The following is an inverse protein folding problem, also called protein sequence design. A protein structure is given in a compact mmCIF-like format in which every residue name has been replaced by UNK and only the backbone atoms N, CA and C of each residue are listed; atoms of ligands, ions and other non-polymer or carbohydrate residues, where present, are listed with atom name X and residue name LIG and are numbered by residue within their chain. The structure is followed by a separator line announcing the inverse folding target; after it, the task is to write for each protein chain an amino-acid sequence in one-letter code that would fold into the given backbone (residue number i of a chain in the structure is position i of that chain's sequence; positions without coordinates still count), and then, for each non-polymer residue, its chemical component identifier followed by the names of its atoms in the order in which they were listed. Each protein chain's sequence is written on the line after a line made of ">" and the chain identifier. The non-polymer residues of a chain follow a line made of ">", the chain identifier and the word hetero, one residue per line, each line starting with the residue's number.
data_IF_438446457701
#
_entry.id   IF_438446457701
#
_cell.length_a   1.000
_cell.length_b   1.000
_cell.length_c   1.000
_cell.angle_alpha   90.00
_cell.angle_beta   90.00
_cell.angle_gamma   90.00
#
_symmetry.space_group_name_H-M   'P 1'
#
loop_
_entity.id
_entity.type
_entity.pdbx_description
1 polymer ?
#
# COMPACT_ATOMS: atom_id res chain seq x y z
N UNK A 1 -6.71 0.25 -2.07
CA UNK A 1 -5.61 0.65 -1.49
C UNK A 1 -5.52 0.64 -2.83
N UNK A 2 -4.93 -0.84 -3.31
CA UNK A 2 -4.22 -0.51 -5.01
C UNK A 2 -5.06 0.05 -6.47
N UNK A 3 -6.29 -0.05 -6.03
CA UNK A 3 -7.54 0.63 -7.05
C UNK A 3 -7.34 1.84 -6.93
N UNK A 4 -7.44 2.70 -5.80
CA UNK A 4 -6.72 3.76 -5.70
C UNK A 4 -5.79 4.57 -6.07
N UNK A 5 -4.64 3.95 -5.65
CA UNK A 5 -3.16 4.26 -6.29
C UNK A 5 -3.76 4.62 -8.06
N UNK A 6 -3.87 3.27 -8.44
CA UNK A 6 -4.29 3.48 -10.06
C UNK A 6 -5.02 4.36 -10.53
N UNK A 7 -6.16 4.84 -9.87
CA UNK A 7 -7.00 6.05 -9.90
C UNK A 7 -5.78 7.20 -10.20
N UNK A 8 -5.42 7.15 -8.92
CA UNK A 8 -4.32 8.81 -8.91
C UNK A 8 -3.30 8.53 -9.82
N UNK A 9 -2.57 7.76 -10.15
CA UNK A 9 -1.80 7.11 -11.34
C UNK A 9 -1.94 7.11 -12.56
N UNK A 10 -3.52 6.96 -13.06
CA UNK A 10 -4.00 7.02 -14.32
C UNK A 10 -3.41 5.65 -15.04
N UNK A 11 -2.85 5.00 -14.47
CA UNK A 11 -2.43 3.08 -14.79
C UNK A 11 -2.85 2.20 -13.77
N UNK A 12 -2.52 0.83 -14.81
CA UNK A 12 -2.98 -0.10 -13.60
C UNK A 12 -1.37 -0.67 -13.41
N UNK A 13 -1.57 -1.29 -12.06
CA UNK A 13 -0.13 -1.72 -11.57
C UNK A 13 -0.24 -3.07 -11.38
N UNK A 14 1.46 -3.29 -11.18
CA UNK A 14 0.79 -4.93 -11.10
C UNK A 14 0.91 -5.65 -9.47
N UNK A 15 0.02 -6.25 -9.15
CA UNK A 15 -0.68 -6.80 -8.18
C UNK A 15 1.02 -7.30 -7.14
N UNK A 16 1.64 -8.08 -7.11
CA UNK A 16 2.32 -8.93 -6.68
C UNK A 16 3.55 -7.44 -6.44
N UNK A 17 4.29 -6.79 -7.71
CA UNK A 17 4.98 -5.86 -7.38
C UNK A 17 4.81 -4.21 -6.70
N UNK A 18 2.98 -4.61 -6.34
CA UNK A 18 2.42 -3.36 -5.40
C UNK A 18 2.77 -3.64 -4.02
N UNK A 19 2.01 -5.21 -3.67
CA UNK A 19 2.46 -5.73 -2.12
C UNK A 19 3.47 -5.53 -1.87
N UNK A 20 4.56 -6.26 -2.48
CA UNK A 20 6.01 -6.27 -1.87
C UNK A 20 6.55 -4.81 -1.97
N UNK A 21 6.30 -3.87 -2.57
CA UNK A 21 6.44 -2.26 -2.16
C UNK A 21 6.17 -1.94 -0.88
N UNK A 22 4.40 -2.67 -0.55
CA UNK A 22 4.22 -1.71 0.69
C UNK A 22 4.26 -2.17 1.75
N UNK A 23 4.92 -3.48 1.27
CA UNK A 23 5.31 -4.38 2.62
C UNK A 23 6.98 -4.02 2.87
N UNK A 24 7.64 -3.91 1.92
CA UNK A 24 9.04 -3.36 2.08
C UNK A 24 9.13 -1.57 2.63
N UNK A 25 8.54 -0.51 2.17
CA UNK A 25 8.27 0.43 3.01
C UNK A 25 7.39 0.54 4.34
N UNK A 26 7.30 -0.76 4.88
CA UNK A 26 6.24 -0.78 5.84
C UNK A 26 5.33 0.26 6.12
N UNK A 27 4.45 0.58 5.09
CA UNK A 27 3.10 1.44 4.78
C UNK A 27 2.26 1.08 5.60
N UNK A 28 2.15 0.14 5.91
CA UNK A 28 0.40 -0.31 6.44
C UNK A 28 1.05 -1.65 7.66
N UNK A 29 0.10 -1.60 8.47
CA UNK A 29 0.34 -2.21 9.64
C UNK A 29 -0.46 -3.63 9.71
N UNK A 30 -0.28 -4.29 9.84
CA UNK A 30 -1.70 -5.61 10.58
C UNK A 30 -2.97 -4.97 11.19
N UNK A 31 -4.19 -5.05 11.00
CA UNK A 31 -5.10 -5.04 12.56
C UNK A 31 -5.28 -6.24 12.71
N UNK A 32 -4.60 -7.50 12.83
CA UNK A 32 -5.53 -8.91 13.07
C UNK A 32 -6.78 -9.35 12.98
N UNK A 33 -7.00 -8.22 12.34
CA UNK A 33 -8.75 -8.38 11.56
C UNK A 33 -8.55 -9.01 10.57
N UNK A 34 -9.71 -9.56 9.67
CA UNK A 34 -9.53 -10.58 8.61
C UNK A 34 -11.22 -10.11 7.79
N UNK A 35 -11.13 -9.72 6.87
CA UNK A 35 -12.68 -9.50 6.45
C UNK A 35 -12.81 -10.79 5.01
N UNK A 36 -14.54 -11.25 5.49
CA UNK A 36 -15.23 -12.57 5.04
C UNK A 36 -15.57 -11.95 3.43
N UNK A 37 -15.62 -10.81 3.21
CA UNK A 37 -16.60 -9.89 2.02
C UNK A 37 -16.34 -9.90 0.76
N UNK A 38 -15.51 -10.62 0.53
CA UNK A 38 -14.18 -10.54 -0.52
C UNK A 38 -14.84 -12.02 -1.42
N UNK A 39 -16.01 -12.60 -1.14
CA UNK A 39 -16.95 -13.61 -2.18
C UNK A 39 -15.82 -14.90 -2.22
N UNK A 40 -14.64 -15.26 -1.52
CA UNK A 40 -13.77 -15.96 -1.84
C UNK A 40 -13.13 -15.92 -0.01
N UNK A 41 -11.86 -16.57 0.04
CA UNK A 41 -11.02 -17.03 1.26
C UNK A 41 -10.73 -15.46 1.95
N UNK A 42 -10.76 -15.52 3.48
CA UNK A 42 -10.89 -14.42 4.11
C UNK A 42 -9.41 -13.25 3.64
N UNK A 43 -9.59 -12.21 3.79
CA UNK A 43 -8.79 -10.84 3.67
C UNK A 43 -8.24 -10.15 4.63
N UNK A 44 -7.10 -10.48 4.51
CA UNK A 44 -6.47 -9.42 6.16
C UNK A 44 -6.63 -8.26 5.78
N UNK A 45 -7.17 -7.50 7.59
CA UNK A 45 -7.09 -5.94 7.36
C UNK A 45 -5.88 -5.82 7.41
N UNK A 46 -5.78 -4.22 6.85
CA UNK A 46 -4.50 -3.41 7.34
C UNK A 46 -5.07 -1.97 7.28
N UNK A 47 -4.09 -1.43 8.32
CA UNK A 47 -4.02 -0.08 8.56
C UNK A 47 -2.98 0.88 7.71
N UNK A 48 -3.57 2.09 7.31
CA UNK A 48 -1.87 3.02 7.57
C UNK A 48 -1.32 3.69 8.27
N UNK A 49 0.04 3.72 8.42
CA UNK A 49 0.89 3.46 9.30
C UNK A 49 1.28 4.89 9.52
N UNK A 50 0.63 5.72 10.42
CA UNK A 50 0.62 7.32 10.37
C UNK A 50 2.27 7.71 10.43
N UNK A 51 3.12 6.59 11.50
CA UNK A 51 4.63 7.15 11.46
C UNK A 51 5.35 7.20 10.61
N UNK A 52 5.09 6.58 9.81
CA UNK A 52 5.60 6.76 7.87
C UNK A 52 5.40 8.24 7.31
N UNK A 53 4.33 8.82 8.19
CA UNK A 53 4.49 10.29 7.17
C UNK A 53 5.93 11.11 8.34
N UNK A 54 6.22 11.13 9.98
CA UNK A 54 6.85 11.51 10.47
C UNK A 54 8.55 10.93 9.52
N UNK A 55 8.35 9.99 9.60
CA UNK A 55 9.48 9.29 9.19
C UNK A 55 10.08 9.97 7.34
N UNK A 56 9.34 9.83 6.90
CA UNK A 56 9.28 10.71 5.67
C UNK A 56 9.39 11.96 5.28
N UNK A 57 9.46 12.85 6.41
CA UNK A 57 9.43 14.13 6.50
C UNK A 57 11.02 14.51 7.19
N UNK A 58 11.63 13.55 7.80
CA UNK A 58 13.16 13.73 8.44
C UNK A 58 13.75 13.15 7.22
N UNK A 59 13.32 12.18 6.35
CA UNK A 59 13.69 11.62 5.05
C UNK A 59 14.15 11.93 3.97
N UNK A 60 12.89 13.51 3.72
CA UNK A 60 12.50 13.44 2.19
C UNK A 60 11.53 12.15 1.64
N UNK A 61 10.47 12.65 0.87
CA UNK A 61 9.42 11.82 -0.24
C UNK A 61 10.06 12.55 -1.33
N UNK A 62 10.78 10.67 -1.67
CA UNK A 62 10.39 10.50 -3.14
C UNK A 62 9.38 9.52 -3.31
N UNK A 63 9.14 9.92 -4.35
CA UNK A 63 8.11 9.42 -5.42
C UNK A 63 8.35 8.30 -5.93
N UNK A 64 7.88 6.60 -5.98
CA UNK A 64 8.49 6.39 -7.32
C UNK A 64 8.18 6.78 -8.48
N UNK A 65 9.26 6.79 -9.17
CA UNK A 65 9.67 7.41 -10.58
C UNK A 65 9.46 6.54 -11.49
N UNK A 66 8.04 6.85 -12.60
CA UNK A 66 7.72 6.05 -13.37
C UNK A 66 8.68 5.53 -14.06
N UNK A 67 9.89 4.44 -14.66
CA UNK A 67 10.69 4.21 -15.77
C UNK A 67 9.91 4.13 -16.99
N UNK A 68 9.83 5.22 -17.68
CA UNK A 68 9.60 5.23 -19.38
C UNK A 68 9.90 3.58 -19.68
#
# INVERSE_FOLDING_TARGET
>A
LQRTVEALAGRLINKPNFRRLVEQQELVEETGETSLDTGGRPAKLYRFRHAVLDDRAIAGTKLPLARA
#
